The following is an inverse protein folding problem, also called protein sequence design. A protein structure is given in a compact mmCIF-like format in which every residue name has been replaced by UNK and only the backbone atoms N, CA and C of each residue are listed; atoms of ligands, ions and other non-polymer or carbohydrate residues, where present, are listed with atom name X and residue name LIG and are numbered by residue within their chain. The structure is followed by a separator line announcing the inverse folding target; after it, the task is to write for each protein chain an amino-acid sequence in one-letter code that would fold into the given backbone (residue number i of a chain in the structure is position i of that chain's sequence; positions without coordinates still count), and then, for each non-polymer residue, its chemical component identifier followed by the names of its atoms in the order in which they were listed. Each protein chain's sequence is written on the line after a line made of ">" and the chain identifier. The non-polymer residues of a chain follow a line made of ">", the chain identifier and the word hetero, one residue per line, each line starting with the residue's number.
data_IF_006295979343
#
_entry.id   IF_006295979343
#
_cell.length_a   1.000
_cell.length_b   1.000
_cell.length_c   1.000
_cell.angle_alpha   90.00
_cell.angle_beta   90.00
_cell.angle_gamma   90.00
#
_symmetry.space_group_name_H-M   'P 1'
#
loop_
_entity.id
_entity.type
_entity.pdbx_description
1 polymer ?
#
# COMPACT_ATOMS: atom_id res chain seq x y z
N UNK A 1 -2.02 -0.65 8.32
CA UNK A 1 -2.20 -2.08 9.56
C UNK A 1 -3.55 -2.25 9.69
N UNK A 2 -3.83 -3.73 9.55
CA UNK A 2 -5.13 -4.27 9.90
C UNK A 2 -5.13 -4.89 11.13
N UNK A 3 -3.96 -4.75 11.87
CA UNK A 3 -4.02 -4.76 13.63
C UNK A 3 -3.14 -4.01 14.18
N UNK A 4 -3.00 -4.26 15.33
CA UNK A 4 -2.06 -3.27 15.91
C UNK A 4 -1.08 -4.83 16.92
N UNK A 5 0.08 -5.44 15.99
CA UNK A 5 0.41 -6.95 16.92
C UNK A 5 -0.92 -8.35 16.99
N UNK A 6 -1.60 -8.21 16.03
CA UNK A 6 -2.29 -9.21 16.35
C UNK A 6 -2.43 -10.22 14.97
N UNK A 7 -3.00 -11.58 14.97
CA UNK A 7 -3.12 -12.64 14.61
C UNK A 7 -4.09 -13.02 13.80
N UNK A 8 -3.66 -13.73 12.84
CA UNK A 8 -4.76 -13.60 11.23
C UNK A 8 -6.13 -13.80 12.15
N UNK A 9 -6.43 -14.27 12.77
CA UNK A 9 -8.17 -14.12 13.00
C UNK A 9 -8.59 -12.55 13.68
N UNK A 10 -7.33 -11.71 13.80
CA UNK A 10 -7.67 -10.64 13.79
C UNK A 10 -7.44 -9.92 12.45
N UNK A 11 -7.01 -9.90 12.13
CA UNK A 11 -6.75 -9.16 10.60
C UNK A 11 -8.14 -10.08 9.68
N UNK A 12 -8.42 -11.12 9.94
CA UNK A 12 -9.64 -11.50 8.90
C UNK A 12 -10.93 -10.99 10.04
N UNK A 13 -10.86 -10.69 10.41
CA UNK A 13 -11.94 -9.49 11.48
C UNK A 13 -12.21 -8.59 10.80
N UNK A 14 -11.48 -7.53 10.73
CA UNK A 14 -11.12 -6.56 9.56
C UNK A 14 -11.86 -7.06 7.94
N UNK A 15 -10.86 -7.51 7.48
CA UNK A 15 -11.25 -8.37 5.97
C UNK A 15 -12.53 -8.81 5.88
N UNK A 16 -13.50 -9.31 6.71
CA UNK A 16 -14.54 -10.17 6.90
C UNK A 16 -15.60 -9.26 6.78
N UNK A 17 -15.48 -7.84 7.84
CA UNK A 17 -16.11 -6.71 7.80
C UNK A 17 -15.91 -6.34 6.74
N UNK A 18 -15.18 -5.98 6.04
CA UNK A 18 -15.22 -5.59 4.71
C UNK A 18 -15.79 -6.16 3.56
N UNK A 19 -15.76 -7.27 3.46
CA UNK A 19 -15.98 -8.48 2.46
C UNK A 19 -17.90 -8.75 2.51
N UNK A 20 -18.37 -8.12 3.57
CA UNK A 20 -20.12 -7.72 3.85
C UNK A 20 -20.58 -6.41 2.59
N UNK A 21 -19.72 -5.80 2.74
CA UNK A 21 -19.66 -4.63 1.29
C UNK A 21 -19.39 -4.90 -0.04
N UNK A 22 -18.33 -5.63 -0.01
CA UNK A 22 -17.43 -5.78 -0.88
C UNK A 22 -16.73 -7.10 -1.45
N UNK A 23 -17.19 -7.96 -1.55
CA UNK A 23 -16.39 -9.23 -1.90
C UNK A 23 -14.93 -9.53 -2.59
N UNK A 24 -14.98 -8.32 -3.32
CA UNK A 24 -13.23 -9.01 -4.29
C UNK A 24 -12.81 -7.51 -3.01
N UNK A 25 -11.86 -8.39 -2.34
CA UNK A 25 -10.48 -7.87 -1.13
C UNK A 25 -9.19 -8.16 -1.69
N UNK A 26 -8.36 -7.17 -1.81
CA UNK A 26 -6.90 -7.43 -1.78
C UNK A 26 -6.14 -6.76 -1.06
N UNK A 27 -5.12 -7.38 -0.42
CA UNK A 27 -4.78 -6.52 0.95
C UNK A 27 -3.41 -6.76 1.08
N UNK A 28 -2.64 -5.83 1.87
CA UNK A 28 -1.23 -5.51 2.45
C UNK A 28 -1.41 -5.65 3.84
N UNK A 29 -0.80 -6.05 4.48
CA UNK A 29 0.07 -6.17 5.95
C UNK A 29 0.40 -4.35 5.64
N UNK A 30 0.48 -3.95 7.14
CA UNK A 30 1.31 -2.74 7.65
C UNK A 30 2.55 -3.41 8.68
N UNK A 31 3.31 -2.63 8.83
CA UNK A 31 4.31 -3.25 9.95
C UNK A 31 3.67 -3.39 11.30
N UNK A 32 3.03 -3.01 12.07
CA UNK A 32 1.81 -3.64 13.15
C UNK A 32 1.30 -4.72 12.63
N UNK A 33 1.20 -5.58 11.32
CA UNK A 33 0.82 -6.24 11.42
C UNK A 33 1.31 -8.29 11.72
N UNK A 34 1.38 -9.19 12.27
CA UNK A 34 2.40 -10.12 12.92
C UNK A 34 2.68 -10.51 10.75
N UNK A 35 4.09 -11.28 10.88
CA UNK A 35 4.44 -11.59 9.41
C UNK A 35 3.87 -13.03 8.89
N UNK A 36 3.36 -13.84 9.75
CA UNK A 36 2.36 -14.61 9.31
C UNK A 36 1.05 -14.49 9.12
N UNK A 37 0.85 -13.15 9.17
CA UNK A 37 -0.50 -12.45 8.71
C UNK A 37 -0.57 -12.84 6.86
N UNK A 38 0.78 -12.30 6.24
CA UNK A 38 1.13 -12.18 5.26
C UNK A 38 0.87 -13.55 4.41
N UNK A 39 1.09 -14.79 5.27
CA UNK A 39 0.87 -16.34 4.55
C UNK A 39 -0.40 -16.49 4.82
N UNK A 40 -1.35 -16.03 5.45
CA UNK A 40 -2.74 -16.20 5.57
C UNK A 40 -3.32 -15.83 4.79
N UNK A 41 -3.17 -13.88 4.20
CA UNK A 41 -3.88 -13.51 3.60
C UNK A 41 -3.40 -14.12 2.11
N UNK A 42 -2.26 -15.17 1.71
CA UNK A 42 -2.03 -15.55 0.70
C UNK A 42 -2.61 -16.87 0.24
N UNK A 43 -2.95 -17.84 1.05
CA UNK A 43 -3.61 -18.54 1.54
C UNK A 43 -5.20 -18.71 1.01
N UNK A 44 -5.93 -17.00 1.50
CA UNK A 44 -6.62 -16.73 0.93
C UNK A 44 -7.15 -16.24 -0.35
N UNK A 45 -5.92 -15.53 -1.25
CA UNK A 45 -5.71 -15.42 -2.50
C UNK A 45 -5.68 -13.86 -2.87
N UNK A 46 -5.58 -13.53 -1.56
CA UNK A 46 -6.39 -11.95 -1.43
C UNK A 46 -4.75 -10.95 -1.23
N UNK A 47 -3.54 -11.81 -1.28
CA UNK A 47 -2.93 -10.86 -0.79
C UNK A 47 -1.94 -10.30 -1.94
N UNK A 48 -1.72 -9.28 -1.49
CA UNK A 48 -0.93 -8.25 -2.67
C UNK A 48 0.62 -8.15 -2.42
N UNK A 49 1.25 -8.58 -1.19
CA UNK A 49 2.75 -8.41 -0.83
C UNK A 49 3.57 -9.12 -1.72
N UNK A 50 4.03 -9.20 -2.70
CA UNK A 50 5.25 -9.34 -4.05
C UNK A 50 4.55 -10.18 -4.96
N UNK A 51 3.19 -10.13 -4.50
CA UNK A 51 2.03 -10.31 -6.49
C UNK A 51 1.46 -9.33 -6.77
N UNK A 52 0.63 -9.67 -8.24
CA UNK A 52 0.19 -8.80 -8.79
C UNK A 52 -1.17 -9.55 -8.88
N UNK A 53 -2.27 -8.59 -9.49
CA UNK A 53 -3.27 -9.34 -9.71
C UNK A 53 -4.21 -8.44 -11.29
N UNK A 54 -4.60 -9.19 -12.25
CA UNK A 54 -5.26 -8.36 -13.18
C UNK A 54 -6.53 -8.38 -13.06
N UNK A 55 -7.23 -7.04 -13.42
CA UNK A 55 -8.73 -6.67 -13.18
C UNK A 55 -8.91 -6.31 -14.49
N UNK A 56 -8.81 -6.83 -15.43
CA UNK A 56 -9.40 -6.86 -16.99
C UNK A 56 -7.70 -5.95 -17.43
N UNK A 57 -8.23 -4.82 -17.86
CA UNK A 57 -6.58 -4.08 -18.37
C UNK A 57 -5.77 -3.16 -17.49
N UNK A 58 -6.45 -3.08 -16.04
CA UNK A 58 -5.77 -3.01 -14.54
C UNK A 58 -5.13 -3.99 -13.92
N UNK A 59 -3.73 -3.32 -13.58
CA UNK A 59 -2.97 -4.45 -13.00
C UNK A 59 -2.80 -4.07 -11.62
N UNK A 60 -2.93 -4.86 -10.49
CA UNK A 60 -3.11 -3.98 -9.02
C UNK A 60 -1.80 -5.12 -8.94
N UNK A 61 -1.19 -4.23 -7.71
CA UNK A 61 0.41 -5.29 -7.10
C UNK A 61 0.73 -4.17 -6.17
N UNK A 62 1.48 -4.95 -5.39
CA UNK A 62 1.92 -4.30 -3.78
C UNK A 62 2.71 -4.47 -3.15
N UNK A 63 2.68 -3.93 -1.85
CA UNK A 63 4.02 -4.29 -0.48
C UNK A 63 3.66 -3.93 0.81
N UNK A 64 3.38 -4.90 0.98
CA UNK A 64 2.94 -4.70 2.80
C UNK A 64 4.40 -4.41 3.74
N UNK A 65 4.30 -4.12 4.97
CA UNK A 65 4.67 -3.98 5.92
C UNK A 65 5.75 -2.42 5.73
N UNK A 66 6.95 -2.32 6.25
CA UNK A 66 7.67 -1.22 6.63
C UNK A 66 9.29 -1.10 6.24
N UNK A 67 9.78 -0.28 6.17
CA UNK A 67 11.03 -0.43 6.35
C UNK A 67 11.53 -0.45 7.33
N UNK A 68 12.84 -0.49 8.14
CA UNK A 68 13.10 -0.39 9.32
C UNK A 68 12.92 0.50 9.97
N UNK A 69 12.73 0.55 11.33
CA UNK A 69 11.69 1.86 12.01
C UNK A 69 12.57 1.90 13.56
N UNK A 70 13.20 2.86 14.16
CA UNK A 70 13.85 2.95 15.68
C UNK A 70 12.69 2.16 16.58
N UNK A 71 11.54 1.83 15.87
CA UNK A 71 10.14 0.84 17.20
C UNK A 71 10.66 -0.46 16.44
N UNK A 72 11.01 -1.34 16.28
CA UNK A 72 11.69 -2.86 16.17
C UNK A 72 9.76 -3.34 16.19
N UNK A 73 9.29 -2.94 15.09
CA UNK A 73 7.45 -3.44 14.58
C UNK A 73 7.78 -4.81 14.48
N UNK A 74 6.90 -5.65 14.31
CA UNK A 74 6.39 -6.98 13.73
C UNK A 74 7.12 -7.34 12.36
N UNK A 75 6.60 -6.18 11.43
CA UNK A 75 6.90 -6.58 9.71
C UNK A 75 7.65 -5.33 9.16
N UNK A 76 8.85 -5.22 9.78
CA UNK A 76 10.24 -4.50 9.02
C UNK A 76 10.83 -4.95 7.51
N UNK A 77 11.02 -4.81 6.83
CA UNK A 77 11.73 -4.85 5.43
C UNK A 77 13.31 -4.11 5.71
N UNK A 78 14.31 -4.58 5.16
CA UNK A 78 15.66 -3.84 4.89
C UNK A 78 15.17 -3.50 2.98
N UNK A 79 15.93 -2.00 2.63
CA UNK A 79 15.33 -1.82 1.30
C UNK A 79 15.31 -2.21 0.58
N UNK A 80 16.49 -3.47 0.46
CA UNK A 80 16.79 -4.03 -0.26
C UNK A 80 15.76 -5.22 -1.08
N UNK A 81 15.36 -5.41 0.31
CA UNK A 81 13.80 -6.39 0.64
C UNK A 81 12.86 -5.96 0.07
N UNK A 82 12.45 -4.66 0.40
CA UNK A 82 11.05 -3.87 -0.26
C UNK A 82 11.16 -3.66 -1.25
N UNK A 83 12.28 -3.34 -2.37
CA UNK A 83 12.43 -3.09 -3.75
C UNK A 83 12.69 -4.57 -4.47
N UNK A 84 13.00 -5.97 -3.70
CA UNK A 84 12.67 -6.47 -4.18
C UNK A 84 11.20 -7.06 -4.40
N UNK A 85 10.36 -6.71 -3.13
CA UNK A 85 9.07 -7.42 -3.40
C UNK A 85 8.50 -6.56 -3.97
N UNK A 86 8.71 -5.74 -4.45
CA UNK A 86 7.73 -4.73 -5.33
C UNK A 86 8.11 -4.79 -6.96
N UNK A 87 9.56 -5.15 -7.39
CA UNK A 87 9.53 -5.49 -8.48
C UNK A 87 9.37 -6.89 -9.09
N UNK A 88 9.18 -7.96 -7.85
CA UNK A 88 7.94 -9.08 -8.12
C UNK A 88 6.68 -8.81 -7.83
N UNK A 89 5.99 -8.25 -7.46
CA UNK A 89 4.38 -7.52 -7.75
C UNK A 89 4.55 -6.60 -8.98
N UNK A 90 5.15 -6.18 -9.38
CA UNK A 90 5.15 -5.53 -10.64
C UNK A 90 5.43 -6.23 -11.85
N UNK A 91 6.15 -7.03 -12.08
CA UNK A 91 6.38 -8.18 -12.82
C UNK A 91 5.43 -8.98 -13.00
N UNK A 92 4.20 -9.51 -12.50
CA UNK A 92 3.43 -10.15 -12.59
C UNK A 92 2.02 -9.06 -13.76
N UNK A 93 2.33 -8.04 -13.64
CA UNK A 93 1.15 -7.03 -13.88
C UNK A 93 2.04 -5.95 -15.08
N UNK A 94 3.20 -5.91 -15.44
CA UNK A 94 3.87 -5.59 -16.01
C UNK A 94 3.39 -4.43 -17.39
N UNK A 95 3.03 -5.76 -18.17
CA UNK A 95 2.17 -5.71 -19.88
C UNK A 95 0.90 -4.59 -19.61
N UNK A 96 0.48 -4.50 -18.02
CA UNK A 96 -1.19 -3.88 -17.87
C UNK A 96 -0.81 -2.16 -18.54
N UNK A 97 -1.72 -1.61 -18.84
CA UNK A 97 -1.61 -0.60 -19.43
C UNK A 97 -1.70 0.52 -18.60
N UNK A 98 -2.71 0.31 -17.30
CA UNK A 98 -3.01 1.02 -15.98
C UNK A 98 -2.30 0.23 -14.72
N UNK A 99 -1.78 0.93 -14.51
CA UNK A 99 -0.91 0.18 -12.86
C UNK A 99 -1.08 1.08 -11.42
N UNK A 100 -1.98 0.31 -10.46
CA UNK A 100 -2.30 0.76 -9.08
C UNK A 100 -1.43 0.48 -8.36
N UNK A 101 -0.38 0.76 -7.39
CA UNK A 101 0.76 0.21 -6.69
C UNK A 101 -0.40 0.25 -5.69
N UNK A 102 -0.18 -0.76 -4.26
CA UNK A 102 -0.38 -0.33 -3.16
C UNK A 102 0.62 -1.36 -2.22
N UNK A 103 0.90 0.13 -1.25
CA UNK A 103 2.19 -0.29 -0.43
C UNK A 103 2.01 0.52 0.98
N UNK A 104 2.10 -0.26 1.69
CA UNK A 104 1.86 0.42 2.83
C UNK A 104 3.07 1.39 3.41
N UNK A 105 4.39 1.15 3.33
CA UNK A 105 5.32 2.48 3.44
C UNK A 105 5.38 3.31 2.46
N UNK A 106 5.49 4.99 2.70
CA UNK A 106 5.41 5.89 2.27
C UNK A 106 6.58 6.22 1.27
N UNK A 107 6.86 6.51 -0.20
CA UNK A 107 8.29 6.86 -0.61
C UNK A 107 8.97 8.02 0.15
N UNK A 108 10.00 7.66 0.40
CA UNK A 108 10.82 8.91 1.32
C UNK A 108 11.34 10.52 0.58
N UNK A 109 10.86 10.88 1.24
CA UNK A 109 11.17 12.87 0.98
C UNK A 109 9.85 13.45 -0.06
N UNK A 110 9.06 12.84 0.10
CA UNK A 110 7.68 12.83 0.00
C UNK A 110 6.55 14.25 1.46
N UNK A 111 5.65 14.53 0.85
CA UNK A 111 4.70 15.16 1.67
C UNK A 111 4.48 14.17 2.51
N UNK A 112 4.02 12.93 2.36
CA UNK A 112 3.34 11.83 2.58
C UNK A 112 3.96 11.21 3.90
N UNK A 113 5.54 11.01 3.62
CA UNK A 113 6.77 10.36 4.89
C UNK A 113 7.09 11.45 6.39
N UNK A 114 6.24 12.87 6.07
CA UNK A 114 6.62 13.34 7.37
C UNK A 114 5.86 13.29 8.43
N UNK A 115 6.83 13.06 9.63
CA UNK A 115 6.40 13.30 10.80
C UNK A 115 5.97 14.99 11.26
N UNK A 116 5.28 14.47 12.99
CA UNK A 116 5.10 16.12 12.97
C UNK A 116 6.02 17.21 12.89
N UNK A 117 7.30 16.47 13.47
CA UNK A 117 8.07 17.60 13.39
C UNK A 117 8.89 17.85 12.05
N UNK A 118 8.16 17.08 10.86
CA UNK A 118 9.05 17.24 9.91
C UNK A 118 10.09 16.36 9.31
N UNK A 119 10.01 15.19 10.00
CA UNK A 119 10.85 14.19 9.58
C UNK A 119 11.02 13.40 8.95
N UNK A 120 11.53 13.63 7.64
CA UNK A 120 11.16 12.25 6.60
C UNK A 120 11.49 10.61 6.96
N UNK A 121 10.53 9.67 7.05
CA UNK A 121 10.63 8.75 7.14
C UNK A 121 10.31 7.48 6.75
N UNK A 122 9.82 7.68 5.37
CA UNK A 122 9.57 6.64 3.67
C UNK A 122 11.02 6.22 3.34
N UNK A 123 10.67 5.06 2.50
CA UNK A 123 11.47 4.26 2.08
C UNK A 123 11.98 5.02 0.98
N UNK A 124 13.82 5.35 0.50
CA UNK A 124 14.48 5.04 -0.55
C UNK A 124 14.32 4.36 -1.12
N UNK A 125 13.94 3.09 -1.21
CA UNK A 125 13.68 2.04 -2.25
C UNK A 125 12.30 2.03 -3.02
N UNK A 126 11.39 2.46 -2.05
CA UNK A 126 9.81 2.45 -2.70
C UNK A 126 9.95 3.85 -3.29
N UNK A 127 10.41 5.26 -3.26
CA UNK A 127 10.66 6.24 -3.91
C UNK A 127 11.08 5.66 -5.03
N UNK A 128 12.63 5.02 -5.29
CA UNK A 128 13.59 5.49 -6.49
C UNK A 128 12.15 3.97 -7.41
N UNK A 129 11.88 2.68 -6.70
CA UNK A 129 11.12 1.77 -7.39
C UNK A 129 9.64 2.45 -8.25
N UNK A 130 9.00 3.48 -7.86
CA UNK A 130 7.99 4.92 -8.19
C UNK A 130 8.33 5.68 -9.07
N UNK A 131 9.71 6.10 -8.91
CA UNK A 131 10.32 7.31 -9.93
C UNK A 131 11.09 5.94 -11.12
N UNK A 132 11.51 4.89 -10.94
CA UNK A 132 11.68 4.00 -12.22
C UNK A 132 10.63 3.21 -13.23
N UNK A 133 9.44 2.41 -12.21
CA UNK A 133 8.44 1.90 -13.18
C UNK A 133 6.99 2.77 -13.27
N UNK A 134 7.20 3.86 -12.61
CA UNK A 134 5.79 4.96 -13.15
C UNK A 134 4.70 3.83 -13.14
N UNK A 135 3.49 3.84 -12.04
CA UNK A 135 2.75 3.19 -11.63
C UNK A 135 1.83 4.12 -11.90
N UNK A 136 0.27 4.38 -12.19
CA UNK A 136 -0.53 5.38 -12.70
C UNK A 136 -0.76 6.17 -10.76
N UNK A 137 -1.06 5.08 -10.06
CA UNK A 137 -1.45 5.69 -9.15
C UNK A 137 -0.91 4.58 -7.88
N UNK A 138 -0.06 5.45 -6.90
CA UNK A 138 0.11 4.52 -5.84
C UNK A 138 -0.70 5.26 -4.57
N UNK A 139 -1.04 3.92 -3.78
CA UNK A 139 -1.80 4.23 -2.71
C UNK A 139 -0.65 3.99 -1.52
N UNK A 140 -0.76 4.57 -0.65
CA UNK A 140 0.39 4.41 0.56
C UNK A 140 -0.35 4.90 2.17
N UNK A 141 0.24 4.21 3.01
CA UNK A 141 -0.39 4.54 4.28
C UNK A 141 1.18 4.86 5.50
N UNK A 142 1.38 3.53 6.42
CA UNK A 142 2.39 3.85 7.63
C UNK A 142 1.84 5.31 8.27
N UNK A 143 1.90 6.58 7.42
CA UNK A 143 2.25 7.80 8.42
C UNK A 143 0.95 8.39 8.41
N UNK A 144 0.47 8.18 9.05
CA UNK A 144 -0.92 9.23 9.30
C UNK A 144 -0.72 10.64 9.37
N UNK A 145 -0.03 11.40 9.59
CA UNK A 145 0.26 12.40 9.74
C UNK A 145 0.50 12.81 7.90
N UNK A 146 0.98 11.90 7.55
CA UNK A 146 1.33 12.34 5.77
C UNK A 146 0.00 11.82 5.09
N UNK A 147 -1.22 11.80 5.66
CA UNK A 147 -2.78 12.49 5.09
C UNK A 147 -2.58 13.22 3.73
N UNK A 148 -2.19 13.13 2.54
CA UNK A 148 -2.40 14.20 1.54
C UNK A 148 -2.22 13.31 0.25
N UNK A 149 -1.84 13.96 -0.70
CA UNK A 149 -1.76 13.25 -2.06
C UNK A 149 0.16 14.72 -2.77
N UNK A 150 0.33 14.16 -3.32
CA UNK A 150 1.75 14.03 -3.91
C UNK A 150 2.00 13.45 -5.36
N UNK A 151 3.46 14.16 -6.16
CA UNK A 151 3.54 13.18 -7.60
C UNK A 151 4.87 13.38 -7.47
N UNK A 152 5.41 11.64 -7.98
CA UNK A 152 6.49 11.23 -8.06
C UNK A 152 6.95 11.19 -9.49
N UNK A 153 7.13 12.20 -10.60
CA UNK A 153 6.60 12.32 -11.99
C UNK A 153 5.42 12.06 -12.07
N UNK A 154 5.02 10.98 -13.21
CA UNK A 154 3.49 11.47 -13.48
C UNK A 154 3.08 10.15 -12.20
N UNK A 155 3.52 9.27 -11.73
CA UNK A 155 2.83 8.68 -10.61
C UNK A 155 1.90 9.52 -9.72
N UNK A 156 0.55 9.24 -9.34
CA UNK A 156 0.14 10.41 -7.92
C UNK A 156 0.09 9.06 -6.79
N UNK A 157 0.49 9.57 -5.75
CA UNK A 157 1.13 9.57 -5.19
C UNK A 157 -0.01 9.75 -3.66
N UNK A 158 -1.00 8.69 -2.99
CA UNK A 158 -1.80 9.62 -2.45
C UNK A 158 -2.10 8.64 -0.66
N UNK A 159 -1.94 9.03 -0.09
CA UNK A 159 -2.22 8.49 1.67
C UNK A 159 -3.70 8.87 2.24
N UNK A 160 -4.48 8.09 2.36
CA UNK A 160 -5.69 8.23 2.83
C UNK A 160 -5.80 9.04 4.44
N UNK A 161 -4.41 8.54 5.04
CA UNK A 161 -4.56 8.31 6.31
C UNK A 161 -5.21 7.32 7.18
N UNK A 162 -5.43 7.41 8.24
CA UNK A 162 -6.06 6.38 9.16
C UNK A 162 -7.63 6.43 9.07
N UNK A 163 -8.33 4.73 8.80
CA UNK A 163 -9.69 4.57 8.42
C UNK A 163 -10.67 5.26 9.71
N UNK A 164 -9.85 4.82 10.60
CA UNK A 164 -10.71 5.60 12.28
C UNK A 164 -10.99 6.95 12.20
N UNK A 165 -10.25 7.75 11.27
CA UNK A 165 -10.70 9.48 11.25
C UNK A 165 -11.27 9.37 10.09
N UNK A 166 -11.87 8.46 9.49
CA UNK A 166 -12.96 8.18 8.09
C UNK A 166 -11.65 8.24 7.20
N UNK A 167 -10.42 8.72 6.77
CA UNK A 167 -9.83 8.83 5.42
C UNK A 167 -10.02 7.17 4.69
N UNK A 168 -10.05 7.48 3.80
CA UNK A 168 -10.32 6.68 2.12
C UNK A 168 -10.28 7.23 0.74
N UNK A 169 -9.44 6.64 0.09
CA UNK A 169 -8.94 6.69 -1.27
C UNK A 169 -10.13 6.11 -2.05
N UNK A 170 -10.92 6.81 -3.33
CA UNK A 170 -11.56 6.15 -4.77
C UNK A 170 -10.60 6.37 -5.94
N UNK A 171 -10.01 4.78 -6.52
CA UNK A 171 -9.52 5.06 -7.74
C UNK A 171 -10.71 4.89 -8.54
N UNK A 172 -10.20 5.63 -9.55
CA UNK A 172 -11.56 5.58 -11.19
C UNK A 172 -10.55 4.81 -12.18
N UNK A 173 -11.51 3.72 -12.75
CA UNK A 173 -10.18 3.61 -13.71
C UNK A 173 -11.68 3.94 -15.22
N UNK A 174 -11.30 4.84 -15.84
CA UNK A 174 -12.10 4.96 -17.02
C UNK A 174 -12.05 4.24 -18.81
N UNK A 175 -10.57 3.70 -18.61
CA UNK A 175 -10.40 2.69 -19.90
C UNK A 175 -9.39 3.16 -19.97
N UNK A 176 -8.95 5.02 -20.03
CA UNK A 176 -7.90 5.64 -20.85
C UNK A 176 -6.85 6.57 -19.39
N UNK A 177 -7.51 6.44 -17.91
CA UNK A 177 -6.53 6.72 -17.43
C UNK A 177 -6.49 6.11 -15.55
N UNK A 178 -6.37 6.16 -14.72
CA UNK A 178 -6.52 5.96 -13.63
C UNK A 178 -6.57 7.36 -13.03
N UNK A 179 -7.39 7.45 -12.00
CA UNK A 179 -7.44 8.97 -11.07
C UNK A 179 -7.90 8.20 -9.48
N UNK A 180 -7.71 9.20 -8.94
CA UNK A 180 -7.54 8.85 -7.00
C UNK A 180 -8.08 9.96 -6.71
N UNK A 181 -8.94 10.04 -5.89
CA UNK A 181 -9.82 10.90 -5.11
C UNK A 181 -9.35 10.78 -3.76
N UNK A 182 -9.09 11.49 -2.82
CA UNK A 182 -8.97 11.57 -1.81
C UNK A 182 -10.28 11.62 -0.73
N UNK A 183 -10.56 11.46 -0.36
CA UNK A 183 -12.30 11.20 0.47
C UNK A 183 -12.34 11.28 2.23
N UNK A 184 -12.99 11.67 2.96
CA UNK A 184 -13.36 11.54 4.65
C UNK A 184 -14.73 11.25 4.32
N UNK A 185 -14.72 10.10 5.77
CA UNK A 185 -15.98 10.40 6.04
C UNK A 185 -16.79 10.88 6.74
N UNK A 186 -17.49 11.70 7.42
CA UNK A 186 -17.71 12.37 8.25
C UNK A 186 -18.94 11.23 9.07
#
# INVERSE_FOLDING_TARGET
>A
DLTHFGDPPDAFRVIEAVRRFCPNVLAVTGNLDMPWVIDALRAEGISLHGEGRRLGDLGVFGCGGSNVTPMDTPTELEEDELAAVLERGHAAVADAPRRLLVCHTPPHDTRLDRLMNGTPVGSPAVRAFIERRQPDVAVVGHIHEGRGVDRLGATVVVNPGALRDGGYVVVDDDGARLTAELRTRR
#
